data_IF_206701889819
#
_entry.id   IF_206701889819
#
_cell.length_a   1.000
_cell.length_b   1.000
_cell.length_c   1.000
_cell.angle_alpha   90.00
_cell.angle_beta   90.00
_cell.angle_gamma   90.00
#
_symmetry.space_group_name_H-M   'P 1'
#
loop_
_entity.id
_entity.type
_entity.pdbx_description
1 polymer ?
#
# COMPACT_ATOMS: atom_id res chain seq x y z
N UNK A 1 25.50 -21.31 -4.53
CA UNK A 1 24.36 -20.61 -3.53
C UNK A 1 23.72 -19.33 -4.27
N UNK A 2 22.35 -19.99 -4.65
CA UNK A 2 21.44 -19.28 -5.20
C UNK A 2 20.39 -18.72 -4.06
N UNK A 3 20.83 -17.15 -3.52
CA UNK A 3 20.16 -16.20 -2.89
C UNK A 3 18.41 -16.70 -3.05
N UNK A 4 17.92 -16.78 -2.41
CA UNK A 4 16.46 -17.06 -2.27
C UNK A 4 16.07 -15.56 -2.19
N UNK A 5 15.23 -15.06 -3.21
CA UNK A 5 14.31 -13.97 -3.48
C UNK A 5 13.51 -14.08 -2.28
N UNK A 6 13.23 -14.40 -0.99
CA UNK A 6 12.21 -14.39 -0.63
C UNK A 6 10.95 -13.43 -0.85
N UNK A 7 9.94 -13.75 -1.56
CA UNK A 7 8.88 -12.97 -1.48
C UNK A 7 8.49 -13.15 0.15
N UNK A 8 8.93 -11.96 0.77
CA UNK A 8 8.86 -11.61 1.86
C UNK A 8 7.27 -10.83 1.99
N UNK A 9 6.92 -12.26 2.56
CA UNK A 9 5.33 -11.61 3.33
C UNK A 9 5.24 -10.70 3.87
N UNK A 10 4.29 -9.96 3.76
CA UNK A 10 4.12 -8.69 4.60
C UNK A 10 3.16 -8.41 5.43
N UNK A 11 3.16 -9.08 6.85
CA UNK A 11 2.37 -8.75 7.86
C UNK A 11 1.90 -8.06 8.78
N UNK A 12 2.43 -7.17 8.04
CA UNK A 12 2.34 -5.37 9.17
C UNK A 12 1.13 -4.88 8.10
N UNK A 13 0.90 -5.31 6.96
CA UNK A 13 -0.05 -4.91 5.95
C UNK A 13 -1.92 -5.28 6.01
N UNK A 14 -1.09 -6.51 6.38
CA UNK A 14 -2.45 -7.69 6.94
C UNK A 14 -2.79 -7.28 8.46
N UNK A 15 -2.13 -6.65 9.34
CA UNK A 15 -2.57 -6.80 10.85
C UNK A 15 -2.72 -5.69 10.79
N UNK A 16 -2.39 -4.26 10.36
CA UNK A 16 -3.01 -3.00 10.01
C UNK A 16 -4.54 -2.99 9.82
N UNK A 17 -4.64 -3.81 8.67
CA UNK A 17 -6.35 -3.80 7.82
C UNK A 17 -6.99 -4.70 8.82
N UNK A 18 -6.79 -6.13 9.46
CA UNK A 18 -7.33 -6.78 10.38
C UNK A 18 -7.94 -5.90 11.61
N UNK A 19 -6.51 -4.99 12.36
CA UNK A 19 -6.97 -4.34 13.42
C UNK A 19 -8.05 -3.37 13.06
N UNK A 20 -8.64 -3.22 11.89
CA UNK A 20 -9.79 -1.64 11.38
C UNK A 20 -11.00 -3.01 11.58
N UNK A 21 -10.58 -3.82 11.35
CA UNK A 21 -11.72 -5.17 11.12
C UNK A 21 -11.84 -4.97 9.23
N UNK A 22 -11.80 -5.08 9.04
CA UNK A 22 -11.16 -4.53 7.00
C UNK A 22 -11.07 -6.09 6.45
N UNK A 23 -11.85 -6.20 5.71
CA UNK A 23 -11.75 -7.04 4.51
C UNK A 23 -10.67 -7.15 3.51
N UNK A 24 -10.36 -8.31 2.58
CA UNK A 24 -9.52 -7.38 1.69
C UNK A 24 -10.42 -6.43 0.59
N UNK A 25 -11.31 -6.78 0.75
CA UNK A 25 -11.84 -5.59 -0.15
C UNK A 25 -12.20 -4.59 -0.07
N UNK A 26 -12.74 -4.35 1.90
CA UNK A 26 -12.67 -2.71 2.37
C UNK A 26 -11.22 -2.32 2.07
N UNK A 27 -10.15 -3.33 2.62
CA UNK A 27 -8.84 -2.67 2.40
C UNK A 27 -8.68 -1.78 0.31
N UNK A 28 -8.87 -2.69 -0.46
CA UNK A 28 -9.18 -1.91 -1.54
C UNK A 28 -9.98 -1.14 -2.15
N UNK A 29 -11.02 -1.66 -1.43
CA UNK A 29 -12.10 -0.12 -1.79
C UNK A 29 -11.84 1.20 -0.96
N UNK A 30 -11.43 1.08 0.11
CA UNK A 30 -10.72 2.73 1.01
C UNK A 30 -9.80 2.86 0.08
N UNK A 31 -8.40 2.30 -0.37
CA UNK A 31 -7.82 2.87 -1.33
C UNK A 31 -7.98 3.28 -2.33
N UNK A 32 -8.90 2.99 -2.84
CA UNK A 32 -9.85 3.37 -4.47
C UNK A 32 -10.07 4.79 -3.43
N UNK A 33 -10.54 4.55 -2.53
CA UNK A 33 -11.42 5.80 -1.92
C UNK A 33 -11.05 6.94 -2.18
N UNK A 34 -9.57 6.52 -1.14
CA UNK A 34 -8.60 7.84 -0.95
C UNK A 34 -8.22 8.70 -2.33
N UNK A 35 -7.69 7.28 -2.96
CA UNK A 35 -6.88 8.07 -4.61
C UNK A 35 -7.93 8.67 -5.14
N UNK A 36 -8.93 8.82 -5.77
CA UNK A 36 -9.95 9.36 -5.75
C UNK A 36 -10.46 10.96 -5.14
N UNK A 37 -10.37 10.62 -3.58
CA UNK A 37 -10.30 11.94 -3.17
C UNK A 37 -9.04 12.93 -3.13
N UNK A 38 -8.02 12.27 -3.55
CA UNK A 38 -6.50 12.94 -3.89
C UNK A 38 -6.46 13.74 -5.38
N UNK A 39 -7.86 13.44 -5.83
CA UNK A 39 -8.24 13.89 -7.58
C UNK A 39 -7.33 13.12 -8.61
N UNK A 40 -7.23 11.81 -8.28
CA UNK A 40 -6.68 11.11 -9.20
C UNK A 40 -7.64 10.38 -9.59
N UNK A 41 -7.29 9.38 -10.72
CA UNK A 41 -8.49 8.31 -11.47
C UNK A 41 -8.47 7.18 -10.56
N UNK A 42 -9.62 6.86 -10.07
CA UNK A 42 -9.59 5.63 -9.59
C UNK A 42 -9.42 4.36 -9.77
N UNK A 43 -8.06 3.94 -9.62
CA UNK A 43 -7.28 2.12 -10.32
C UNK A 43 -8.10 1.33 -10.22
N UNK A 44 -8.05 0.27 -10.79
CA UNK A 44 -8.30 -0.78 -10.85
C UNK A 44 -7.50 -1.69 -9.80
N UNK A 45 -7.98 -1.91 -8.72
CA UNK A 45 -7.40 -2.42 -7.47
C UNK A 45 -8.86 -3.05 -6.53
N UNK A 46 -8.15 -4.14 -6.74
CA UNK A 46 -9.61 -5.68 -6.38
C UNK A 46 -8.58 -6.00 -5.03
N UNK A 47 -9.68 -7.09 -3.80
CA UNK A 47 -8.96 -8.21 -3.22
C UNK A 47 -8.11 -8.73 -3.57
N UNK A 48 -7.75 -9.46 -4.70
CA UNK A 48 -6.71 -10.02 -5.12
C UNK A 48 -5.50 -9.41 -5.53
N UNK A 49 -5.29 -8.31 -6.08
CA UNK A 49 -4.05 -7.23 -5.83
C UNK A 49 -3.59 -7.09 -4.19
N UNK A 50 -4.62 -6.62 -3.58
CA UNK A 50 -4.38 -6.76 -2.33
C UNK A 50 -3.82 -7.99 -1.23
N UNK A 51 -4.37 -8.71 -1.81
CA UNK A 51 -3.79 -9.94 -0.74
C UNK A 51 -2.77 -10.63 -1.63
N UNK A 52 -2.17 -10.47 -3.05
CA UNK A 52 -0.77 -10.60 -3.24
C UNK A 52 -0.03 -9.43 -2.64
N UNK A 53 -0.36 -8.51 -2.33
CA UNK A 53 0.68 -7.27 -1.27
C UNK A 53 1.09 -8.17 -0.09
N UNK A 54 0.00 -8.58 0.38
CA UNK A 54 0.04 -9.09 2.08
C UNK A 54 0.82 -10.42 1.87
N UNK A 55 0.57 -11.38 0.63
CA UNK A 55 1.50 -12.48 0.62
C UNK A 55 2.96 -12.11 0.31
N UNK A 56 2.98 -11.10 -0.14
CA UNK A 56 4.59 -11.14 -0.98
C UNK A 56 4.77 -10.90 -2.28
N UNK A 57 3.68 -11.64 -2.74
CA UNK A 57 3.62 -12.30 -4.31
C UNK A 57 4.31 -10.77 -5.14
N UNK A 58 3.97 -9.76 -4.45
CA UNK A 58 3.98 -8.63 -5.34
C UNK A 58 4.12 -7.60 -3.97
N UNK A 59 4.72 -6.25 -4.79
CA UNK A 59 5.26 -5.32 -3.79
C UNK A 59 4.41 -4.49 -4.22
N UNK A 60 3.50 -3.37 -3.43
CA UNK A 60 3.30 -2.19 -3.81
C UNK A 60 3.91 -1.45 -4.07
N UNK A 61 4.02 -0.75 -5.39
CA UNK A 61 4.84 -0.21 -6.21
C UNK A 61 4.64 1.56 -5.71
N UNK A 62 6.02 2.10 -6.20
CA UNK A 62 5.90 3.67 -6.04
C UNK A 62 4.48 4.40 -5.96
N UNK A 63 3.63 3.70 -7.08
CA UNK A 63 2.01 4.51 -7.12
C UNK A 63 1.53 4.24 -5.50
N UNK A 64 1.39 3.22 -5.02
CA UNK A 64 0.31 2.17 -4.14
C UNK A 64 0.93 2.65 -3.07
N UNK A 65 2.37 1.96 -3.17
CA UNK A 65 3.26 2.56 -1.50
C UNK A 65 3.04 3.21 -0.40
N UNK A 66 3.28 4.59 -0.86
CA UNK A 66 2.52 6.06 -0.59
C UNK A 66 1.53 5.86 -0.15
N UNK A 67 0.49 6.12 -0.94
CA UNK A 67 -0.90 5.87 -0.64
C UNK A 67 -1.49 4.96 0.27
N UNK A 68 -1.23 4.01 0.87
CA UNK A 68 -0.60 2.96 1.97
C UNK A 68 -0.61 3.46 2.95
N UNK A 69 0.80 4.21 2.90
CA UNK A 69 1.40 5.24 3.92
C UNK A 69 -0.06 6.10 4.60
N UNK A 70 -0.78 7.10 3.51
CA UNK A 70 -1.44 7.71 3.74
C UNK A 70 -2.61 7.04 4.48
N UNK A 71 -3.52 6.40 4.17
CA UNK A 71 -4.49 5.24 4.18
C UNK A 71 -4.65 5.16 5.89
N UNK A 72 -3.09 4.53 6.12
CA UNK A 72 -3.22 3.82 7.53
C UNK A 72 -2.18 4.78 8.43
N UNK A 73 -2.30 6.29 7.77
CA UNK A 73 -1.52 7.27 8.43
C UNK A 73 -0.06 6.39 9.22
N UNK A 74 0.71 5.64 8.96
CA UNK A 74 1.76 5.21 9.24
C UNK A 74 3.14 5.28 8.09
N UNK A 75 4.64 5.11 8.83
CA UNK A 75 5.51 5.17 7.86
C UNK A 75 5.59 3.64 6.75
N UNK A 76 6.51 3.70 5.78
CA UNK A 76 6.30 2.56 4.85
C UNK A 76 7.04 1.50 5.98
N UNK A 77 7.90 1.45 6.77
CA UNK A 77 8.59 0.33 7.26
C UNK A 77 7.42 -0.26 8.73
N UNK A 78 6.31 0.70 8.85
CA UNK A 78 5.53 0.01 10.28
C UNK A 78 4.16 -0.66 9.38
N UNK A 79 4.11 -0.43 7.45
CA UNK A 79 3.69 -1.29 6.87
C UNK A 79 4.05 -2.33 6.22
N UNK A 80 5.65 -2.44 6.37
CA UNK A 80 6.24 -3.58 5.82
C UNK A 80 6.77 -3.34 4.02
N UNK A 81 6.52 -2.37 3.91
CA UNK A 81 7.42 -1.45 2.79
C UNK A 81 8.73 -1.08 2.96
N UNK A 82 9.27 -0.80 1.65
CA UNK A 82 10.72 -0.80 1.50
C UNK A 82 10.78 0.63 0.59
N UNK A 83 11.06 1.96 1.13
CA UNK A 83 10.47 3.33 0.67
C UNK A 83 12.09 3.24 -0.52
N UNK A 84 11.56 3.33 -1.57
CA UNK A 84 13.17 3.46 -2.77
C UNK A 84 13.07 4.97 -2.57
N UNK A 85 14.78 5.59 -3.44
CA UNK A 85 14.96 7.16 -3.31
C UNK A 85 13.93 8.35 -3.59
N UNK A 86 12.67 7.42 -4.20
CA UNK A 86 11.68 8.81 -5.03
C UNK A 86 10.11 8.49 -4.57
N UNK A 87 10.23 7.95 -2.98
CA UNK A 87 8.75 7.86 -2.70
C UNK A 87 7.82 8.34 -2.06
N UNK A 88 8.47 9.60 -1.91
CA UNK A 88 7.11 10.66 -1.24
C UNK A 88 7.09 11.43 -2.61
N UNK A 89 7.97 11.43 -3.17
CA UNK A 89 7.75 12.48 -4.66
C UNK A 89 6.63 12.66 -4.97
N UNK A 90 5.64 11.83 -5.40
CA UNK A 90 4.01 11.39 -6.10
C UNK A 90 3.34 12.02 -4.92
N UNK A 91 3.52 12.46 -3.65
CA UNK A 91 2.52 12.76 -2.85
C UNK A 91 2.70 14.45 -2.26
N UNK A 92 4.06 14.68 -2.68
CA UNK A 92 4.50 16.05 -1.84
C UNK A 92 3.66 17.15 -2.46
N UNK A 93 3.42 17.39 -3.65
CA UNK A 93 3.12 18.52 -4.75
C UNK A 93 0.97 18.42 -3.90
N UNK A 94 1.01 17.80 -2.89
CA UNK A 94 -0.57 18.30 -2.84
C UNK A 94 -0.60 18.67 -1.58
N UNK A 95 0.65 18.86 -0.54
CA UNK A 95 0.69 19.57 0.39
C UNK A 95 1.07 21.33 0.10
N UNK A 96 0.29 21.73 -1.21
CA UNK A 96 0.80 23.05 -1.58
C UNK A 96 -0.44 23.69 -2.46
N UNK A 97 -1.29 23.96 -1.26
CA UNK A 97 -2.67 24.37 -1.80
C UNK A 97 -2.77 25.21 -0.11
#
# INVERSE_FOLDING_TARGET
MRGQNQAQRNPALRAHRLARGWTQDDGASALQELIEMLGESRPPLDANLWGKWERGDRTPGRYYAPRLCLLFALPPDWLGLRPGPDFWSNIADWNRS
#
